data_IF_787189152397
#
_entry.id   IF_787189152397
#
_cell.length_a   1.000
_cell.length_b   1.000
_cell.length_c   1.000
_cell.angle_alpha   90.00
_cell.angle_beta   90.00
_cell.angle_gamma   90.00
#
_symmetry.space_group_name_H-M   'P 1'
#
loop_
_entity.id
_entity.type
_entity.pdbx_description
1 polymer ?
#
# COMPACT_ATOMS: atom_id res chain seq x y z
N UNK A 1 -20.09 0.97 -15.86
CA UNK A 1 -19.87 2.27 -16.43
C UNK A 1 -18.81 2.65 -15.26
N UNK A 2 -17.36 3.25 -16.25
CA UNK A 2 -16.32 3.63 -15.65
C UNK A 2 -16.30 5.44 -15.65
N UNK A 3 -15.61 5.41 -14.62
CA UNK A 3 -16.45 7.24 -14.05
C UNK A 3 -15.37 7.50 -14.34
N UNK A 4 -14.88 8.92 -14.85
CA UNK A 4 -13.58 9.66 -15.29
C UNK A 4 -13.64 10.82 -14.23
N UNK A 5 -12.56 11.32 -13.57
CA UNK A 5 -11.93 12.15 -12.16
C UNK A 5 -10.66 12.50 -12.28
N UNK A 6 -10.65 13.65 -12.31
CA UNK A 6 -9.38 14.30 -11.70
C UNK A 6 -8.83 13.83 -10.36
N UNK A 7 -7.66 13.69 -9.81
CA UNK A 7 -6.86 13.17 -8.86
C UNK A 7 -7.65 13.97 -7.38
N UNK A 8 -8.00 15.61 -7.41
CA UNK A 8 -8.43 16.45 -5.96
C UNK A 8 -10.34 16.08 -6.49
N UNK A 9 -10.84 15.93 -7.38
CA UNK A 9 -12.26 14.90 -7.20
C UNK A 9 -12.44 13.97 -6.34
N UNK A 10 -11.81 12.76 -7.04
CA UNK A 10 -11.35 12.02 -6.61
C UNK A 10 -10.96 11.71 -4.58
N UNK A 11 -10.16 12.27 -4.38
CA UNK A 11 -10.06 12.29 -3.10
C UNK A 11 -10.69 13.04 -2.28
N UNK A 12 -11.27 13.70 -2.79
CA UNK A 12 -12.10 14.94 -1.80
C UNK A 12 -14.13 14.02 -1.68
N UNK A 13 -14.43 13.86 -2.89
CA UNK A 13 -15.72 12.62 -2.76
C UNK A 13 -15.80 11.93 -3.47
N UNK A 14 -14.55 10.92 -3.75
CA UNK A 14 -15.06 9.17 -3.84
C UNK A 14 -14.25 8.99 -3.49
N UNK A 15 -13.18 9.27 -2.92
CA UNK A 15 -12.39 8.36 -1.55
C UNK A 15 -13.10 7.87 -0.37
N UNK A 16 -13.99 6.93 -0.54
CA UNK A 16 -14.50 6.40 1.04
C UNK A 16 -13.52 4.89 1.65
N UNK A 17 -12.74 5.70 2.41
CA UNK A 17 -12.30 4.54 3.63
C UNK A 17 -12.50 4.12 4.53
N UNK A 18 -12.91 2.86 5.01
CA UNK A 18 -13.26 2.69 5.95
C UNK A 18 -11.87 1.94 7.61
N UNK A 19 -11.85 2.08 8.22
CA UNK A 19 -10.54 1.74 8.82
C UNK A 19 -10.67 0.32 9.01
N UNK A 20 -9.64 -0.88 8.65
CA UNK A 20 -9.44 -2.27 8.42
C UNK A 20 -9.77 -2.75 7.16
N UNK A 21 -10.30 -1.70 5.95
CA UNK A 21 -10.14 -1.94 4.48
C UNK A 21 -8.62 -1.96 4.16
N UNK A 22 -8.36 -3.10 3.04
CA UNK A 22 -7.04 -3.35 2.74
C UNK A 22 -7.01 -2.25 1.27
N UNK A 23 -6.14 -1.95 0.88
CA UNK A 23 -5.40 -0.86 0.06
C UNK A 23 -4.09 -1.87 -0.83
N UNK A 24 -4.70 -1.88 -2.38
CA UNK A 24 -3.59 -2.82 -3.23
C UNK A 24 -2.96 -1.60 -4.34
N UNK A 25 -1.48 -1.05 -4.53
CA UNK A 25 -1.78 -0.43 -5.68
C UNK A 25 -1.04 -1.31 -6.51
N UNK A 26 -1.25 -1.69 -7.76
CA UNK A 26 -0.48 -2.46 -8.75
C UNK A 26 0.32 -1.14 -9.99
N UNK A 27 1.25 -1.56 -10.05
CA UNK A 27 1.69 -0.63 -11.11
C UNK A 27 3.19 -0.70 -11.24
N UNK A 28 3.95 -0.86 -12.46
CA UNK A 28 5.22 -0.60 -12.86
C UNK A 28 5.79 0.77 -11.63
N UNK A 29 7.08 0.57 -11.89
CA UNK A 29 8.51 1.71 -11.34
C UNK A 29 8.05 3.06 -11.95
N UNK A 30 8.11 4.13 -11.25
CA UNK A 30 8.02 5.65 -11.85
C UNK A 30 6.48 5.30 -12.11
N UNK A 31 5.41 5.51 -12.03
CA UNK A 31 4.08 5.35 -12.60
C UNK A 31 2.97 6.35 -11.26
N UNK A 32 4.25 6.62 -10.45
CA UNK A 32 3.62 7.32 -9.33
C UNK A 32 2.57 6.68 -8.55
N UNK A 33 2.98 5.24 -7.97
CA UNK A 33 2.20 4.44 -7.04
C UNK A 33 2.36 5.08 -5.42
N UNK A 34 3.87 5.67 -5.31
CA UNK A 34 4.14 6.20 -3.74
C UNK A 34 3.55 6.94 -3.79
N UNK A 35 3.59 8.56 -4.64
CA UNK A 35 2.64 9.40 -4.68
C UNK A 35 1.22 9.33 -4.61
N UNK A 36 0.50 9.05 -4.67
CA UNK A 36 -1.00 8.23 -4.80
C UNK A 36 -1.20 7.96 -3.69
N UNK A 37 -0.17 6.84 -3.30
CA UNK A 37 -0.55 6.31 -1.98
C UNK A 37 -0.56 7.19 -0.93
N UNK A 38 0.62 8.22 -0.45
CA UNK A 38 0.93 8.89 0.17
C UNK A 38 -0.87 10.20 -0.13
N UNK A 39 -1.09 10.57 -1.30
CA UNK A 39 -2.35 11.70 -1.02
C UNK A 39 -2.82 10.93 -0.14
N UNK A 40 -3.18 9.88 -0.77
CA UNK A 40 -4.66 9.07 -0.16
C UNK A 40 -4.28 9.27 1.08
N UNK A 41 -2.73 8.47 2.14
CA UNK A 41 -2.42 8.90 3.43
C UNK A 41 -3.08 9.89 4.41
N UNK A 42 -2.88 11.18 2.96
CA UNK A 42 -3.07 12.60 3.88
C UNK A 42 -3.99 12.66 4.23
N UNK A 43 -5.72 12.58 3.44
CA UNK A 43 -6.76 12.46 3.72
C UNK A 43 -7.41 11.77 4.52
N UNK A 44 -6.74 10.47 4.85
CA UNK A 44 -7.33 9.30 5.81
C UNK A 44 -6.66 9.43 6.96
N UNK A 45 -5.23 9.80 7.08
CA UNK A 45 -4.57 9.54 8.46
C UNK A 45 -5.23 10.58 9.44
N UNK A 46 -5.33 10.14 10.31
CA UNK A 46 -5.51 11.59 11.65
C UNK A 46 -4.60 10.47 13.11
N UNK A 47 -4.53 11.61 14.31
CA UNK A 47 -4.05 10.85 15.41
C UNK A 47 -5.19 9.74 16.06
N UNK A 48 -6.27 9.55 15.70
CA UNK A 48 -7.31 8.45 16.28
C UNK A 48 -7.40 7.28 14.97
N UNK A 49 -6.60 7.63 13.93
CA UNK A 49 -6.57 6.44 13.02
C UNK A 49 -4.80 6.94 12.01
N UNK A 50 -3.93 6.46 13.10
CA UNK A 50 -2.47 6.65 12.68
C UNK A 50 -1.80 5.59 11.66
N UNK A 51 -0.80 6.36 10.55
CA UNK A 51 -0.26 5.53 9.70
C UNK A 51 0.98 5.34 10.57
N UNK A 52 1.75 3.44 9.77
CA UNK A 52 3.13 3.38 9.72
C UNK A 52 3.44 3.22 8.38
N UNK A 53 4.56 4.34 7.61
CA UNK A 53 4.41 3.93 6.22
C UNK A 53 6.11 3.57 6.10
N UNK A 54 6.08 2.11 5.53
CA UNK A 54 7.68 1.26 5.98
C UNK A 54 8.26 1.52 4.27
N UNK A 55 9.26 2.04 4.94
CA UNK A 55 10.69 2.04 3.75
C UNK A 55 11.77 1.50 3.37
N UNK A 56 11.96 0.88 2.42
CA UNK A 56 12.92 -0.24 2.67
C UNK A 56 13.98 0.78 2.29
N UNK A 57 14.02 0.98 1.44
CA UNK A 57 15.53 1.27 0.36
C UNK A 57 16.18 2.80 1.31
N UNK A 58 17.26 2.63 0.83
CA UNK A 58 18.43 3.34 1.75
C UNK A 58 18.12 4.80 1.30
N UNK A 59 17.74 5.11 0.05
CA UNK A 59 17.55 6.71 -0.46
C UNK A 59 16.09 6.59 -1.06
N UNK A 60 15.65 7.59 -0.65
CA UNK A 60 14.02 7.36 -1.61
C UNK A 60 13.40 9.41 -1.10
N UNK A 61 13.71 10.05 -2.34
CA UNK A 61 13.32 11.29 -2.42
C UNK A 61 11.63 11.18 -2.49
N UNK A 62 10.54 10.36 -2.76
CA UNK A 62 9.09 10.52 -2.60
C UNK A 62 8.83 10.12 -0.82
N UNK A 63 9.26 9.16 0.01
CA UNK A 63 8.86 9.05 1.29
C UNK A 63 9.67 10.18 1.94
N UNK A 64 10.99 10.52 1.76
CA UNK A 64 11.55 11.78 2.35
C UNK A 64 10.56 13.04 2.50
N UNK A 65 10.12 13.58 1.17
CA UNK A 65 8.72 14.73 0.94
C UNK A 65 7.90 14.55 1.47
N UNK A 66 7.18 13.19 1.34
CA UNK A 66 5.99 12.93 1.93
C UNK A 66 6.25 12.46 3.28
N UNK A 67 7.52 12.33 4.03
CA UNK A 67 7.20 12.20 5.43
C UNK A 67 7.22 13.35 6.01
N UNK A 68 7.66 14.54 5.58
CA UNK A 68 7.31 15.96 5.89
C UNK A 68 6.00 16.47 5.59
N UNK A 69 5.31 16.31 4.26
CA UNK A 69 3.51 16.99 4.43
C UNK A 69 2.63 16.21 5.08
N UNK A 70 3.23 14.93 4.98
CA UNK A 70 1.92 14.18 6.29
C UNK A 70 2.23 14.79 7.53
N UNK A 71 3.32 15.39 7.98
CA UNK A 71 3.55 15.71 9.13
C UNK A 71 4.31 14.22 9.86
N UNK A 72 4.52 13.42 9.49
CA UNK A 72 4.83 11.94 9.76
C UNK A 72 5.99 12.41 10.86
N UNK A 73 6.32 11.34 11.65
CA UNK A 73 7.39 11.90 12.65
C UNK A 73 8.35 10.53 11.98
N UNK A 74 9.51 11.06 11.33
CA UNK A 74 10.53 9.82 11.28
C UNK A 74 11.03 8.71 12.33
N UNK A 75 11.34 7.31 12.40
CA UNK A 75 11.94 6.80 12.83
C UNK A 75 12.95 5.62 12.56
N UNK A 76 14.11 5.70 12.92
CA UNK A 76 14.81 4.21 12.49
C UNK A 76 14.62 3.25 13.22
N UNK A 77 14.37 2.70 14.51
CA UNK A 77 14.27 2.31 15.04
C UNK A 77 12.43 2.02 15.76
N UNK A 78 12.55 0.77 16.02
CA UNK A 78 11.01 0.39 16.74
C UNK A 78 10.55 0.17 17.85
N UNK A 79 9.96 -0.29 19.14
CA UNK A 79 8.98 0.86 19.25
C UNK A 79 10.07 2.22 18.74
N UNK A 80 8.99 3.51 18.19
CA UNK A 80 9.18 5.31 18.46
C UNK A 80 9.32 5.72 19.94
N UNK A 81 10.83 6.47 20.55
CA UNK A 81 10.39 6.98 21.83
C UNK A 81 9.74 7.65 21.75
N UNK A 82 8.66 7.99 22.76
CA UNK A 82 7.79 8.83 23.42
C UNK A 82 8.19 9.13 24.27
N UNK A 83 7.99 10.80 24.65
CA UNK A 83 7.56 11.34 26.00
C UNK A 83 6.32 11.10 26.40
N UNK A 84 5.81 10.91 27.74
CA UNK A 84 4.66 11.14 27.91
C UNK A 84 3.78 12.38 27.37
N UNK A 85 4.40 13.03 27.18
CA UNK A 85 3.66 14.55 26.92
C UNK A 85 3.32 14.85 25.35
N UNK A 86 4.15 13.98 24.46
CA UNK A 86 4.04 13.97 23.03
C UNK A 86 2.75 13.62 22.70
N UNK A 87 1.98 14.87 22.30
CA UNK A 87 0.71 14.53 21.23
C UNK A 87 1.47 13.33 20.18
N UNK A 88 0.05 12.23 20.07
CA UNK A 88 0.04 11.00 19.42
C UNK A 88 0.14 11.73 17.96
N UNK A 89 0.99 11.20 16.98
CA UNK A 89 1.45 11.79 15.76
C UNK A 89 0.09 10.91 14.93
N UNK A 90 0.05 11.99 13.37
CA UNK A 90 -0.72 11.00 12.45
C UNK A 90 -0.03 9.73 11.74
N UNK A 91 1.09 10.01 12.12
CA UNK A 91 1.63 8.64 11.74
C UNK A 91 3.40 9.00 11.96
N UNK A 92 3.65 7.54 11.12
CA UNK A 92 5.31 7.04 10.98
C UNK A 92 5.85 6.74 10.22
N UNK A 93 6.79 7.50 9.85
CA UNK A 93 7.91 6.85 8.49
C UNK A 93 9.17 5.70 9.10
N UNK A 94 8.68 4.72 9.19
CA UNK A 94 9.72 3.90 10.11
C UNK A 94 10.98 3.69 8.99
N UNK A 95 11.82 4.29 8.69
CA UNK A 95 13.06 4.30 7.94
C UNK A 95 14.37 3.67 8.37
N UNK A 96 14.41 2.62 8.77
CA UNK A 96 15.20 2.05 9.27
C UNK A 96 17.00 2.48 8.71
N UNK A 97 17.66 2.51 9.56
CA UNK A 97 19.45 2.88 8.81
C UNK A 97 19.85 2.09 7.80
N UNK A 98 20.61 1.88 6.55
CA UNK A 98 21.16 1.12 5.97
C UNK A 98 22.60 1.84 6.30
N UNK A 99 23.44 0.72 6.53
CA UNK A 99 24.59 1.10 7.13
C UNK A 99 26.02 -0.21 7.22
N UNK A 100 25.44 -0.86 6.29
CA UNK A 100 26.02 -2.68 6.41
C UNK A 100 26.62 -2.67 5.80
N UNK A 101 27.71 -3.32 5.44
CA UNK A 101 28.43 -3.36 4.05
C UNK A 101 28.32 -4.62 3.48
N UNK A 102 27.75 -5.74 4.45
CA UNK A 102 27.07 -6.86 3.73
C UNK A 102 25.39 -6.86 3.88
N UNK A 103 25.06 -7.19 2.35
CA UNK A 103 23.77 -7.08 1.87
C UNK A 103 22.55 -8.14 2.81
N UNK A 104 23.59 -9.44 3.18
CA UNK A 104 22.49 -10.54 3.95
C UNK A 104 22.52 -9.69 5.20
N UNK A 105 23.22 -8.82 6.09
CA UNK A 105 23.23 -8.43 7.38
C UNK A 105 22.35 -7.11 7.21
N UNK A 106 22.44 -6.23 6.24
CA UNK A 106 21.63 -5.33 5.85
C UNK A 106 20.11 -5.51 6.02
N UNK A 107 19.67 -6.35 5.30
CA UNK A 107 18.42 -7.17 4.77
C UNK A 107 18.00 -7.99 6.54
N UNK A 108 18.89 -8.36 7.30
CA UNK A 108 18.69 -8.85 8.31
C UNK A 108 18.24 -8.02 9.79
N UNK A 109 18.81 -6.61 9.24
CA UNK A 109 18.56 -5.62 10.11
C UNK A 109 17.12 -4.64 10.04
N UNK A 110 17.16 -4.91 8.70
CA UNK A 110 15.87 -4.22 8.44
C UNK A 110 14.82 -5.57 8.76
N UNK A 111 14.68 -6.65 8.29
CA UNK A 111 13.52 -7.62 8.78
C UNK A 111 13.29 -7.78 9.97
N UNK A 112 14.58 -7.37 11.51
CA UNK A 112 13.64 -7.15 12.69
C UNK A 112 13.60 -5.98 12.80
N UNK A 113 13.48 -4.69 12.02
CA UNK A 113 13.38 -4.06 12.35
C UNK A 113 11.88 -3.33 11.99
N UNK A 114 11.68 -3.82 10.83
CA UNK A 114 10.43 -3.81 9.76
C UNK A 114 9.30 -4.43 10.43
N UNK A 115 9.86 -5.83 11.04
CA UNK A 115 9.33 -7.07 11.67
C UNK A 115 8.65 -6.49 12.94
N UNK A 116 9.36 -5.55 13.66
CA UNK A 116 8.53 -5.19 14.52
C UNK A 116 7.60 -4.25 14.50
N UNK A 117 7.68 -3.33 13.89
CA UNK A 117 6.76 -2.04 13.11
C UNK A 117 5.27 -2.69 13.21
N UNK A 118 5.50 -4.21 12.19
CA UNK A 118 4.40 -4.78 11.39
C UNK A 118 3.89 -5.51 12.20
N UNK A 119 4.36 -6.37 13.32
CA UNK A 119 3.83 -7.05 14.40
C UNK A 119 3.68 -5.93 15.48
N UNK A 120 3.69 -4.88 15.76
CA UNK A 120 3.05 -3.71 16.73
C UNK A 120 1.54 -3.04 15.94
N UNK A 121 1.47 -3.04 14.69
CA UNK A 121 0.59 -2.31 13.91
C UNK A 121 -0.43 -3.40 14.33
N UNK A 122 -0.23 -4.99 13.68
CA UNK A 122 -1.21 -5.78 13.79
C UNK A 122 -1.82 -6.25 15.07
N UNK A 123 -0.86 -6.46 16.11
CA UNK A 123 -1.18 -6.37 17.49
C UNK A 123 -2.11 -5.12 17.85
N UNK A 124 -1.71 -3.57 18.08
CA UNK A 124 -2.35 -2.03 17.93
C UNK A 124 -3.94 -2.24 17.39
N UNK A 125 -4.47 -2.70 16.08
CA UNK A 125 -5.35 -2.55 15.13
C UNK A 125 -5.40 -0.96 15.35
N UNK A 126 -6.65 -0.76 14.35
CA UNK A 126 -7.25 0.72 14.76
C UNK A 126 -6.20 1.28 13.75
N UNK A 127 -5.51 1.34 12.72
CA UNK A 127 -4.50 2.29 12.04
C UNK A 127 -3.96 1.22 10.87
N UNK A 128 -3.17 2.02 10.04
CA UNK A 128 -2.90 1.75 8.58
C UNK A 128 -1.16 1.44 8.70
N UNK A 129 -0.91 0.49 8.20
CA UNK A 129 0.60 -0.32 7.82
C UNK A 129 0.75 0.08 6.40
N UNK A 130 1.67 1.11 5.80
CA UNK A 130 1.72 1.20 4.42
C UNK A 130 3.22 0.68 4.08
N UNK A 131 2.89 -0.56 3.04
CA UNK A 131 4.34 -1.18 2.20
C UNK A 131 4.55 -0.58 0.94
N UNK A 132 5.13 -0.05 0.76
CA UNK A 132 5.23 0.56 -0.89
C UNK A 132 5.79 -0.38 -1.70
N UNK A 133 7.00 -1.29 -1.15
CA UNK A 133 7.49 -2.25 -1.67
C UNK A 133 6.82 -4.02 -1.17
N UNK A 134 5.93 -4.18 -1.39
CA UNK A 134 5.58 -5.76 -0.59
C UNK A 134 6.05 -6.91 -0.93
N UNK A 135 6.68 -6.67 -2.33
CA UNK A 135 8.12 -8.17 -3.17
C UNK A 135 9.23 -7.86 -2.08
N UNK A 136 9.48 -6.84 -1.65
CA UNK A 136 10.37 -7.20 -0.89
C UNK A 136 10.19 -7.15 0.42
N UNK A 137 9.90 -6.80 0.89
CA UNK A 137 9.44 -7.17 1.98
C UNK A 137 9.02 -8.89 2.40
N UNK A 138 7.99 -9.26 1.40
CA UNK A 138 8.11 -10.96 1.27
C UNK A 138 9.35 -11.55 1.23
N UNK A 139 10.19 -11.00 -0.02
CA UNK A 139 11.11 -12.05 -0.52
C UNK A 139 12.50 -11.76 0.01
N UNK A 140 13.02 -10.56 0.00
CA UNK A 140 13.87 -9.94 0.52
C UNK A 140 14.00 -10.29 2.37
N UNK A 141 13.49 -9.64 2.71
CA UNK A 141 13.36 -9.84 4.31
C UNK A 141 12.10 -10.73 4.79
N UNK A 142 11.66 -12.02 4.49
CA UNK A 142 11.13 -13.23 4.92
C UNK A 142 9.90 -12.77 6.07
N UNK A 143 9.47 -11.68 5.57
CA UNK A 143 8.19 -10.97 6.44
C UNK A 143 6.87 -11.37 5.61
N UNK A 144 6.78 -12.20 5.35
CA UNK A 144 5.45 -12.89 4.26
C UNK A 144 4.29 -13.08 5.17
N UNK A 145 5.10 -14.36 6.18
CA UNK A 145 4.31 -14.94 7.35
C UNK A 145 3.59 -13.40 8.10
N UNK A 146 3.90 -12.75 8.63
CA UNK A 146 3.52 -11.76 9.37
C UNK A 146 2.60 -10.41 8.32
N UNK A 147 2.79 -10.52 6.98
CA UNK A 147 2.15 -9.64 6.18
C UNK A 147 0.58 -10.67 6.12
N UNK A 148 1.24 -12.36 5.82
CA UNK A 148 -0.38 -12.73 5.45
C UNK A 148 -1.70 -12.33 6.45
N UNK A 149 -0.42 -12.73 7.88
CA UNK A 149 -1.91 -12.31 9.33
C UNK A 149 -2.27 -11.27 8.88
N UNK A 150 -1.93 -10.11 8.35
CA UNK A 150 -1.83 -9.08 8.22
C UNK A 150 -3.28 -8.81 7.08
N UNK A 151 -3.15 -9.17 5.53
CA UNK A 151 -4.09 -9.61 5.06
C UNK A 151 -5.55 -10.19 5.37
N UNK A 152 -5.50 -11.41 6.50
CA UNK A 152 -6.37 -12.43 6.48
C UNK A 152 -7.22 -12.00 8.22
N UNK A 153 -6.57 -10.98 8.56
CA UNK A 153 -7.20 -11.08 10.07
C UNK A 153 -7.37 -9.60 10.70
N UNK A 154 -6.47 -8.76 10.11
CA UNK A 154 -6.28 -7.41 10.89
C UNK A 154 -7.03 -6.76 10.40
N UNK A 155 -8.33 -6.76 9.51
CA UNK A 155 -9.39 -6.04 8.98
C UNK A 155 -10.65 -6.08 10.18
N UNK A 156 -10.73 -7.24 11.01
CA UNK A 156 -11.51 -7.12 12.20
C UNK A 156 -11.46 -6.21 13.65
N UNK A 157 -9.87 -6.39 13.28
CA UNK A 157 -8.90 -5.05 14.71
C UNK A 157 -8.82 -4.00 13.82
N UNK A 158 -9.44 -3.17 12.72
CA UNK A 158 -9.81 -1.95 12.15
C UNK A 158 -8.35 -1.76 11.67
N UNK A 159 -7.25 -2.74 11.41
CA UNK A 159 -5.84 -2.41 10.84
C UNK A 159 -6.16 -2.63 9.15
N UNK A 160 -5.82 -1.51 8.73
CA UNK A 160 -5.43 -1.80 7.30
C UNK A 160 -3.97 -1.66 6.61
N UNK A 161 -4.03 -2.72 6.14
CA UNK A 161 -2.67 -3.08 5.41
C UNK A 161 -2.93 -2.68 3.54
N UNK A 162 -1.86 -1.10 3.52
CA UNK A 162 -1.90 -0.91 1.93
C UNK A 162 -0.72 -1.02 1.53
N UNK A 163 -0.22 -1.76 -0.05
CA UNK A 163 0.40 -2.26 -0.32
C UNK A 163 0.73 -1.84 -1.39
N UNK A 164 1.79 -1.35 -2.32
CA UNK A 164 2.76 -1.28 -3.57
C UNK A 164 2.95 -2.67 -3.66
N UNK A 165 2.93 -2.87 -5.05
CA UNK A 165 3.65 -4.27 -5.60
C UNK A 165 3.80 -3.44 -7.08
N UNK A 166 4.57 -3.70 -8.19
CA UNK A 166 4.71 -4.20 -9.19
C UNK A 166 4.30 -4.90 -10.21
N UNK A 167 3.99 -6.35 -10.03
CA UNK A 167 3.10 -6.61 -10.56
C UNK A 167 1.93 -7.72 -9.75
N UNK A 168 0.71 -8.10 -10.37
CA UNK A 168 -0.32 -8.84 -10.12
C UNK A 168 -0.12 -10.08 -9.03
N UNK A 169 1.23 -10.86 -9.39
CA UNK A 169 1.09 -12.16 -9.10
C UNK A 169 2.49 -12.42 -9.94
N UNK A 170 3.28 -13.23 -8.88
CA UNK A 170 5.00 -14.15 -9.48
C UNK A 170 4.59 -15.64 -9.22
N UNK A 171 5.50 -15.96 -10.67
CA UNK A 171 5.54 -17.77 -10.34
C UNK A 171 6.38 -17.80 -9.46
N UNK A 172 6.27 -18.88 -8.71
CA UNK A 172 6.76 -19.13 -7.39
C UNK A 172 8.60 -19.21 -7.93
N UNK A 173 8.96 -18.14 -6.64
CA UNK A 173 10.29 -17.75 -6.86
C UNK A 173 10.65 -16.46 -7.63
N UNK A 174 9.56 -15.64 -8.20
CA UNK A 174 10.16 -14.19 -9.04
C UNK A 174 8.80 -12.94 -8.60
N UNK A 175 8.68 -13.17 -7.40
CA UNK A 175 8.57 -11.78 -6.85
C UNK A 175 6.81 -11.38 -7.17
N UNK A 176 6.47 -11.63 -6.72
CA UNK A 176 4.34 -11.58 -6.49
C UNK A 176 4.18 -11.56 -5.30
N UNK A 177 3.35 -10.47 -5.22
CA UNK A 177 2.30 -10.89 -3.98
C UNK A 177 1.90 -11.91 -4.00
N UNK A 178 1.56 -12.59 -2.91
CA UNK A 178 0.85 -13.69 -2.28
C UNK A 178 -0.90 -13.78 -2.62
N UNK A 179 -1.38 -14.66 -3.46
CA UNK A 179 -2.70 -14.66 -3.56
C UNK A 179 -3.53 -14.23 -2.81
N UNK A 180 -3.76 -14.72 -1.35
CA UNK A 180 -4.39 -14.43 -0.53
C UNK A 180 -4.39 -12.68 -0.45
N UNK A 181 -3.26 -12.38 -0.55
CA UNK A 181 -3.78 -10.31 -0.18
C UNK A 181 -4.42 -10.13 -1.43
N UNK A 182 -4.84 -11.05 -2.61
CA UNK A 182 -5.56 -10.22 -3.48
C UNK A 182 -7.57 -10.45 -2.77
N UNK A 183 -7.47 -11.69 -2.13
CA UNK A 183 -8.53 -12.02 -1.74
C UNK A 183 -9.55 -11.09 -0.83
N UNK A 184 -8.15 -10.23 0.03
CA UNK A 184 -8.94 -9.41 0.96
C UNK A 184 -8.70 -8.31 1.05
N UNK A 185 -8.42 -7.89 -0.72
CA UNK A 185 -8.25 -6.33 -0.65
C UNK A 185 -9.95 -5.50 -1.10
N UNK A 186 -9.82 -4.31 -0.83
CA UNK A 186 -11.09 -3.79 -1.03
C UNK A 186 -10.69 -2.60 -1.94
N UNK A 187 -9.81 -1.98 -1.90
CA UNK A 187 -9.41 -0.93 -2.58
C UNK A 187 -8.40 -0.98 -3.47
N UNK A 188 -8.33 -1.60 -4.86
CA UNK A 188 -7.68 -1.66 -5.96
C UNK A 188 -7.04 -0.56 -7.44
N UNK A 189 -5.90 0.20 -6.76
CA UNK A 189 -5.16 0.81 -8.14
C UNK A 189 -4.47 0.38 -8.79
N UNK A 190 -4.91 0.52 -10.26
CA UNK A 190 -3.51 0.14 -11.32
C UNK A 190 -3.51 1.07 -12.36
N UNK A 191 -1.75 0.68 -12.17
CA UNK A 191 -1.51 1.77 -13.25
C UNK A 191 -1.20 0.87 -14.58
N UNK A 192 -0.93 1.62 -15.51
CA UNK A 192 -0.68 1.25 -16.72
C UNK A 192 -0.07 -0.32 -16.98
N UNK A 193 -0.43 -1.04 -17.62
CA UNK A 193 0.20 -1.93 -17.95
C UNK A 193 0.52 -2.88 -19.43
N UNK A 194 1.03 -3.43 -20.42
CA UNK A 194 0.83 -3.89 -21.20
C UNK A 194 0.82 -5.04 -21.35
N UNK A 195 1.06 -5.53 -20.51
CA UNK A 195 0.56 -7.48 -20.38
C UNK A 195 -0.45 -8.05 -20.41
N UNK A 196 -0.84 -8.57 -21.02
CA UNK A 196 -2.13 -9.19 -21.43
C UNK A 196 -2.49 -9.95 -20.08
N UNK A 197 -1.61 -10.90 -20.01
CA UNK A 197 -1.84 -11.64 -18.36
C UNK A 197 -1.96 -10.97 -17.42
N UNK A 198 -1.47 -10.00 -17.04
CA UNK A 198 -1.19 -9.00 -15.95
C UNK A 198 -2.51 -8.19 -15.75
N UNK A 199 -3.26 -7.88 -16.83
CA UNK A 199 -4.60 -7.48 -17.41
C UNK A 199 -6.25 -8.02 -16.75
N UNK A 200 -5.59 -9.38 -17.37
CA UNK A 200 -6.47 -10.72 -17.11
C UNK A 200 -6.47 -10.61 -15.25
N UNK A 201 -5.38 -10.84 -15.02
CA UNK A 201 -5.49 -11.13 -13.66
C UNK A 201 -5.64 -9.70 -12.51
N UNK A 202 -5.80 -8.55 -13.23
CA UNK A 202 -6.35 -7.46 -12.57
C UNK A 202 -7.96 -7.76 -12.33
N UNK A 203 -8.42 -7.60 -13.36
CA UNK A 203 -10.09 -8.23 -13.64
C UNK A 203 -10.20 -9.20 -12.42
N UNK A 204 -9.43 -10.75 -12.29
CA UNK A 204 -9.78 -11.74 -11.32
C UNK A 204 -9.67 -11.47 -9.69
N UNK A 205 -8.61 -10.38 -9.89
CA UNK A 205 -8.91 -9.43 -8.57
C UNK A 205 -9.24 -8.62 -7.69
N UNK A 206 -10.13 -7.79 -9.00
CA UNK A 206 -11.22 -6.47 -8.81
C UNK A 206 -12.09 -7.44 -8.75
N UNK A 207 -12.92 -8.67 -9.09
CA UNK A 207 -13.91 -9.12 -9.01
C UNK A 207 -14.64 -8.73 -10.26
N UNK A 208 -14.40 -8.19 -11.28
CA UNK A 208 -14.69 -7.04 -12.57
C UNK A 208 -14.91 -7.57 -14.24
N UNK A 209 -15.77 -7.27 -14.78
CA UNK A 209 -15.11 -7.60 -16.24
C UNK A 209 -14.11 -7.24 -16.68
N UNK A 210 -13.17 -8.42 -17.41
CA UNK A 210 -11.92 -8.77 -17.78
C UNK A 210 -12.23 -7.99 -19.26
N UNK A 211 -12.57 -7.48 -20.17
CA UNK A 211 -12.59 -6.69 -20.87
C UNK A 211 -12.44 -5.35 -20.24
N UNK A 212 -13.76 -4.95 -19.66
CA UNK A 212 -13.84 -3.92 -19.74
C UNK A 212 -12.06 -3.04 -18.23
N UNK A 213 -11.21 -4.17 -17.52
CA UNK A 213 -10.58 -3.82 -17.00
C UNK A 213 -9.28 -3.84 -17.90
N UNK A 214 -9.38 -5.01 -19.08
CA UNK A 214 -8.03 -4.49 -20.06
C UNK A 214 -8.11 -3.86 -21.08
N UNK A 215 -9.26 -3.21 -21.35
CA UNK A 215 -9.19 -2.22 -22.18
C UNK A 215 -8.66 -0.74 -21.14
N UNK A 216 -9.26 -0.62 -20.20
CA UNK A 216 -9.46 0.46 -19.54
C UNK A 216 -7.63 0.87 -18.99
N UNK A 217 -7.21 -0.33 -17.97
CA UNK A 217 -5.23 -0.37 -18.36
C UNK A 217 -4.52 -0.31 -19.42
N UNK A 218 -5.26 -0.87 -20.26
CA UNK A 218 -4.07 -0.82 -21.74
C UNK A 218 -4.22 0.81 -22.20
N UNK A 219 -4.88 1.76 -22.02
CA UNK A 219 -5.32 3.19 -22.03
C UNK A 219 -4.55 4.00 -21.23
N UNK A 220 -4.47 3.63 -20.13
CA UNK A 220 -4.13 4.55 -19.29
C UNK A 220 -2.80 5.25 -19.32
N UNK A 221 -2.48 6.61 -19.39
CA UNK A 221 -1.56 7.02 -19.34
C UNK A 221 -0.45 7.22 -18.07
N UNK A 222 0.33 7.69 -18.57
CA UNK A 222 1.13 7.91 -16.93
C UNK A 222 0.71 8.64 -16.12
N UNK A 223 0.79 7.92 -15.00
CA UNK A 223 0.57 8.53 -13.49
C UNK A 223 -0.94 8.97 -13.57
N UNK A 224 -2.07 7.85 -14.40
CA UNK A 224 -3.12 7.76 -14.40
C UNK A 224 -3.42 6.30 -13.73
N UNK A 225 -4.69 6.08 -12.95
CA UNK A 225 -4.98 5.04 -12.31
C UNK A 225 -6.37 4.36 -12.57
N UNK A 226 -6.31 3.15 -12.60
CA UNK A 226 -8.09 2.59 -13.29
C UNK A 226 -7.78 2.15 -11.01
N UNK A 227 -9.12 3.21 -10.83
CA UNK A 227 -9.39 2.65 -9.42
C UNK A 227 -10.50 1.54 -9.00
N UNK A 228 -10.52 0.71 -8.65
CA UNK A 228 -11.49 -0.22 -8.18
C UNK A 228 -11.91 -0.66 -6.77
N UNK A 229 -13.06 -0.64 -6.12
CA UNK A 229 -13.85 -0.36 -5.46
C UNK A 229 -14.76 -1.79 -5.25
N UNK A 230 -14.00 -2.71 -4.24
CA UNK A 230 -14.64 -3.52 -4.85
C UNK A 230 -15.86 -3.78 -4.30
N UNK A 231 -17.24 -4.88 -4.95
CA UNK A 231 -18.60 -4.76 -4.33
C UNK A 231 -18.42 -5.32 -2.52
N UNK A 232 -19.06 -4.42 -1.89
CA UNK A 232 -18.96 -4.65 -0.15
C UNK A 232 -20.70 -3.96 -0.41
N UNK A 233 -21.18 -4.57 1.05
CA UNK A 233 -22.38 -4.43 1.81
C UNK A 233 -23.32 -2.90 1.30
N UNK A 234 -22.44 -2.23 0.84
CA UNK A 234 -23.02 -0.87 0.53
C UNK A 234 -23.34 -0.88 -1.23
N UNK A 235 -22.82 -1.81 -1.84
CA UNK A 235 -23.23 -2.02 -2.97
C UNK A 235 -21.54 -2.16 -4.40
N UNK A 236 -21.53 -1.53 -5.05
CA UNK A 236 -20.74 -2.00 -5.85
C UNK A 236 -20.48 -3.24 -6.81
N UNK A 237 -19.21 -3.48 -7.60
CA UNK A 237 -17.99 -2.83 -7.79
C UNK A 237 -18.33 -1.66 -8.48
N UNK A 238 -17.38 -0.45 -8.45
CA UNK A 238 -17.67 1.09 -8.19
C UNK A 238 -16.29 1.17 -9.04
N UNK A 239 -16.00 1.51 -10.42
CA UNK A 239 -15.08 1.55 -11.39
C UNK A 239 -14.39 3.34 -11.49
N UNK A 240 -13.71 3.32 -10.97
CA UNK A 240 -12.92 4.91 -12.02
C UNK A 240 -11.56 5.48 -12.32
N UNK A 241 -11.51 5.59 -13.40
CA UNK A 241 -10.12 6.07 -13.95
C UNK A 241 -9.68 7.61 -13.57
N UNK A 242 -8.54 7.66 -12.30
CA UNK A 242 -7.81 8.60 -11.76
C UNK A 242 -7.07 9.25 -12.68
N UNK A 243 -6.98 10.82 -13.23
CA UNK A 243 -6.10 11.55 -13.64
C UNK A 243 -5.73 12.26 -12.78
N UNK A 244 -3.78 12.48 -13.18
CA UNK A 244 -3.49 13.89 -12.24
C UNK A 244 -3.85 15.22 -12.08
#
# INVERSE_FOLDING_TARGET
>A
MTVYLDREDFLRDYWDYRPGQHVTFITPTQNGKTTLACQLLDVTCSPSLPATMAVMKPRDPTPAEWTERLGFKEVATWPPDRWPWENKPRGYTHWPRHGLKDVEKDNAHLSDELGKSLNDWYRRGNSIYFADEVYGLCAELDLQKPLIAGWTRAGGMKGGLWCGAQKPSGVQGQGGVPTFAYNSVSHLFLGHDPDSANRKRFAEIGGVDPKLVSDEVFNLRQYEFLYIRKADETGGPYLSVISP
#
